data_IF_950961802955
#
_entry.id   IF_950961802955
#
_cell.length_a   1.000
_cell.length_b   1.000
_cell.length_c   1.000
_cell.angle_alpha   90.00
_cell.angle_beta   90.00
_cell.angle_gamma   90.00
#
_symmetry.space_group_name_H-M   'P 1'
#
loop_
_entity.id
_entity.type
_entity.pdbx_description
1 polymer ?
#
# COMPACT_ATOMS: atom_id res chain seq x y z
N UNK A 1 7.56 0.42 45.23
CA UNK A 1 7.87 1.60 45.55
C UNK A 1 9.49 1.80 46.16
N UNK A 2 9.60 3.29 46.36
CA UNK A 2 11.42 2.76 47.05
C UNK A 2 10.49 3.23 48.68
N UNK A 3 11.52 2.21 49.47
CA UNK A 3 11.32 1.87 50.88
C UNK A 3 10.93 2.65 52.04
N UNK A 4 11.35 4.11 51.60
CA UNK A 4 10.96 5.18 51.99
C UNK A 4 9.79 5.77 51.89
N UNK A 5 9.04 5.78 50.40
CA UNK A 5 7.90 5.96 50.48
C UNK A 5 6.78 5.19 50.84
N UNK A 6 6.97 3.62 51.22
CA UNK A 6 6.17 3.55 51.52
C UNK A 6 6.00 3.30 53.00
N UNK A 7 7.46 3.55 53.63
CA UNK A 7 7.14 3.66 55.57
C UNK A 7 6.58 5.41 55.10
N UNK A 8 6.72 5.91 54.69
CA UNK A 8 6.20 7.52 54.51
C UNK A 8 4.52 7.14 54.64
N UNK A 9 4.20 6.34 53.56
CA UNK A 9 2.85 6.35 53.60
C UNK A 9 2.21 5.60 54.98
N UNK A 10 2.51 4.50 55.48
CA UNK A 10 2.42 3.79 56.94
C UNK A 10 2.10 4.98 57.80
N UNK A 11 3.41 5.87 58.28
CA UNK A 11 3.43 7.19 58.61
C UNK A 11 2.16 8.22 58.71
N UNK A 12 1.72 8.05 57.49
CA UNK A 12 0.88 9.22 57.15
C UNK A 12 -0.60 7.91 57.80
N UNK A 13 -0.73 7.28 57.99
CA UNK A 13 -2.31 6.18 57.90
C UNK A 13 -1.69 6.50 59.60
N UNK A 14 -0.85 6.22 60.04
CA UNK A 14 -0.48 6.54 61.75
C UNK A 14 -1.13 7.68 61.94
N UNK A 15 -0.63 8.94 61.36
CA UNK A 15 -1.03 9.99 62.15
C UNK A 15 -2.24 10.27 61.95
N UNK A 16 -3.11 9.73 61.20
CA UNK A 16 -4.05 9.33 60.91
C UNK A 16 -5.08 8.99 61.92
N UNK A 17 -5.22 8.18 62.88
CA UNK A 17 -5.19 7.36 64.14
C UNK A 17 -5.52 5.70 63.63
N UNK A 18 -4.98 5.05 62.80
CA UNK A 18 -4.96 3.61 62.46
C UNK A 18 -3.55 3.27 63.19
N UNK A 19 -3.93 2.27 64.07
CA UNK A 19 -2.67 1.45 64.57
C UNK A 19 -1.67 0.79 63.43
N UNK A 20 -0.64 0.54 63.78
CA UNK A 20 0.70 0.34 63.20
C UNK A 20 0.25 -1.09 61.74
N UNK A 21 -0.51 -2.14 62.28
CA UNK A 21 -0.73 -3.40 61.74
C UNK A 21 -1.76 -2.75 60.84
N UNK A 22 -2.96 -1.93 60.59
CA UNK A 22 -3.55 -1.60 60.34
C UNK A 22 -3.06 -0.56 58.73
N UNK A 23 -2.22 0.26 59.24
CA UNK A 23 -1.68 1.42 58.63
C UNK A 23 -0.34 0.16 57.53
N UNK A 24 -0.06 -0.32 58.04
CA UNK A 24 0.68 -1.51 57.07
C UNK A 24 -0.14 -2.23 56.16
N UNK A 25 -1.03 -3.24 57.01
CA UNK A 25 -2.20 -3.93 55.85
C UNK A 25 -2.82 -2.97 54.68
N UNK A 26 -2.92 -1.91 55.20
CA UNK A 26 -3.67 -0.97 53.85
C UNK A 26 -2.84 -0.09 53.23
N UNK A 27 -1.56 -0.25 53.37
CA UNK A 27 -0.56 0.63 52.96
C UNK A 27 -0.22 -0.60 51.39
N UNK A 28 -0.19 -2.28 52.47
CA UNK A 28 0.36 -3.01 51.26
C UNK A 28 -1.03 -3.63 50.53
N UNK A 29 -2.36 -3.09 50.85
CA UNK A 29 -3.10 -3.79 49.52
C UNK A 29 -3.43 -2.47 48.97
N UNK A 30 -3.24 -1.48 48.88
CA UNK A 30 -3.35 0.22 48.04
C UNK A 30 -1.95 -0.72 46.67
N UNK A 31 -0.65 -0.74 47.40
CA UNK A 31 0.43 -0.76 46.87
C UNK A 31 0.03 -1.85 46.01
N UNK A 32 -0.42 -3.63 46.31
CA UNK A 32 -0.53 -4.39 45.34
C UNK A 32 -1.65 -3.86 44.08
N UNK A 33 -3.04 -3.20 45.05
CA UNK A 33 -3.81 -3.22 43.57
C UNK A 33 -3.07 -1.59 42.74
N UNK A 34 -2.75 -0.63 42.95
CA UNK A 34 -1.66 -0.20 42.17
C UNK A 34 -0.57 -1.04 41.38
N UNK A 35 0.26 -2.06 42.37
CA UNK A 35 1.01 -2.44 40.99
C UNK A 35 0.39 -3.45 40.09
N UNK A 36 -1.08 -3.88 40.11
CA UNK A 36 -1.63 -4.78 39.32
C UNK A 36 -2.28 -3.89 38.29
N UNK A 37 -2.69 -2.56 38.71
CA UNK A 37 -3.27 -1.82 37.80
C UNK A 37 -2.40 -1.13 36.89
N UNK A 38 -1.01 -0.89 37.39
CA UNK A 38 -0.22 -0.82 36.15
C UNK A 38 0.36 -2.08 35.25
N UNK A 39 0.53 -2.93 35.76
CA UNK A 39 1.06 -3.95 34.91
C UNK A 39 -0.34 -4.57 33.58
N UNK A 40 -1.57 -4.59 34.80
CA UNK A 40 -2.99 -4.57 33.49
C UNK A 40 -2.74 -3.78 32.39
N UNK A 41 -2.71 -2.04 32.97
CA UNK A 41 -2.29 -0.92 32.07
C UNK A 41 -1.14 -1.19 30.80
N UNK A 42 0.04 -1.55 31.47
CA UNK A 42 0.88 -1.95 30.32
C UNK A 42 0.75 -3.30 29.36
N UNK A 43 0.18 -4.43 29.53
CA UNK A 43 -0.11 -5.41 28.88
C UNK A 43 -1.34 -5.07 27.91
N UNK A 44 -2.06 -3.97 28.47
CA UNK A 44 -3.31 -2.98 27.38
C UNK A 44 -2.50 -2.48 26.34
N UNK A 45 -1.38 -1.93 26.99
CA UNK A 45 -0.81 -0.67 26.07
C UNK A 45 -0.11 -1.78 24.84
N UNK A 46 0.53 -2.62 25.18
CA UNK A 46 1.64 -3.84 24.49
C UNK A 46 0.36 -4.45 23.63
N UNK A 47 -0.40 -4.73 24.28
CA UNK A 47 -1.33 -5.34 23.04
C UNK A 47 -2.28 -4.65 21.68
N UNK A 48 -2.24 -3.38 22.50
CA UNK A 48 -2.86 -2.76 21.44
C UNK A 48 -1.80 -1.78 20.28
N UNK A 49 -0.50 -2.15 20.94
CA UNK A 49 1.01 -1.47 19.99
C UNK A 49 0.95 -2.80 18.84
N UNK A 50 0.79 -3.72 19.75
CA UNK A 50 0.82 -5.11 18.37
C UNK A 50 -0.08 -5.15 17.64
N UNK A 51 -1.20 -5.00 17.79
CA UNK A 51 -2.24 -4.98 17.58
C UNK A 51 -2.43 -3.54 16.31
N UNK A 52 -2.11 -2.46 16.52
CA UNK A 52 -1.72 -1.44 15.05
C UNK A 52 -0.87 -1.90 15.01
N UNK A 53 0.47 -2.67 14.70
CA UNK A 53 1.50 -2.73 14.03
C UNK A 53 1.40 -3.51 12.95
N UNK A 54 0.34 -4.63 13.36
CA UNK A 54 -0.17 -5.95 12.42
C UNK A 54 -1.03 -5.02 11.53
N UNK A 55 -1.84 -4.09 11.86
CA UNK A 55 -2.57 -3.51 10.85
C UNK A 55 -2.25 -3.43 10.15
N UNK A 56 -0.81 -2.06 10.38
CA UNK A 56 -0.17 -1.19 9.52
C UNK A 56 0.12 -2.11 8.44
N UNK A 57 1.05 -3.19 8.71
CA UNK A 57 1.51 -3.97 8.07
C UNK A 57 0.59 -4.93 6.89
N UNK A 58 -0.30 -5.15 7.28
CA UNK A 58 -1.44 -5.62 6.45
C UNK A 58 -1.77 -4.75 5.39
N UNK A 59 -2.25 -3.55 5.61
CA UNK A 59 -2.36 -2.47 5.14
C UNK A 59 -1.23 -2.27 3.81
N UNK A 60 -0.40 -1.94 4.24
CA UNK A 60 1.21 -1.88 3.75
C UNK A 60 1.10 -2.94 2.70
N UNK A 61 0.87 -4.29 3.06
CA UNK A 61 0.70 -5.16 1.96
C UNK A 61 -0.44 -5.15 1.15
N UNK A 62 -1.43 -4.92 1.38
CA UNK A 62 -2.51 -5.02 0.69
C UNK A 62 -2.16 -3.70 -0.49
N UNK A 63 -1.84 -2.29 -0.26
CA UNK A 63 -1.41 -1.44 -0.65
C UNK A 63 -0.39 -1.90 -2.06
N UNK A 64 1.22 -2.73 -1.40
CA UNK A 64 1.65 -3.29 -2.33
C UNK A 64 0.96 -4.15 -3.32
N UNK A 65 -0.09 -4.94 -2.85
CA UNK A 65 -0.75 -6.01 -3.85
C UNK A 65 -1.67 -5.06 -5.34
N UNK A 66 -2.13 -4.16 -4.66
CA UNK A 66 -3.03 -2.91 -5.23
C UNK A 66 -2.39 -2.71 -6.37
N UNK A 67 -0.71 -1.83 -5.91
CA UNK A 67 -0.27 -1.20 -6.79
C UNK A 67 0.65 -1.90 -7.79
N UNK A 68 0.98 -3.36 -7.84
CA UNK A 68 0.87 -4.28 -8.60
C UNK A 68 0.36 -5.02 -9.37
N UNK A 69 -1.26 -4.69 -9.24
CA UNK A 69 -1.83 -4.78 -9.74
C UNK A 69 -2.40 -3.68 -11.25
N UNK A 70 -2.34 -2.62 -10.20
CA UNK A 70 -2.42 -1.71 -11.16
C UNK A 70 -0.90 -1.62 -12.43
N UNK A 71 0.29 -1.63 -12.13
CA UNK A 71 1.48 -1.77 -12.98
C UNK A 71 0.89 -2.92 -13.85
N UNK A 72 0.58 -3.72 -13.67
CA UNK A 72 0.22 -5.21 -14.63
C UNK A 72 -0.96 -4.92 -15.56
N UNK A 73 -2.18 -3.92 -15.35
CA UNK A 73 -2.73 -3.53 -15.87
C UNK A 73 -2.42 -2.20 -17.08
N UNK A 74 -1.86 -1.74 -16.31
CA UNK A 74 -1.07 -0.60 -17.23
C UNK A 74 -0.33 -1.11 -18.22
N UNK A 75 0.48 -2.10 -18.03
CA UNK A 75 1.87 -2.68 -18.84
C UNK A 75 0.73 -3.45 -19.80
N UNK A 76 -0.22 -3.94 -19.71
CA UNK A 76 -1.30 -4.85 -20.51
C UNK A 76 -1.96 -4.12 -21.59
N UNK A 77 -2.64 -2.95 -20.81
CA UNK A 77 -3.18 -1.65 -21.99
C UNK A 77 -2.04 -0.80 -22.88
N UNK A 78 -0.63 -0.80 -22.02
CA UNK A 78 0.38 -0.44 -23.35
C UNK A 78 0.61 -1.16 -24.59
N UNK A 79 0.66 -2.50 -23.86
CA UNK A 79 0.86 -4.07 -24.68
C UNK A 79 -0.07 -3.87 -25.96
N UNK A 80 -1.39 -3.47 -26.26
CA UNK A 80 -2.65 -3.73 -26.41
C UNK A 80 -2.29 -2.06 -27.71
N UNK A 81 -2.02 -1.35 -26.94
CA UNK A 81 -1.72 -0.05 -28.09
C UNK A 81 -0.60 -0.37 -28.51
N UNK A 82 0.41 -0.90 -28.32
CA UNK A 82 1.49 -0.79 -29.63
C UNK A 82 1.56 -1.88 -30.47
N UNK A 83 0.52 -3.20 -30.36
CA UNK A 83 -0.66 -3.96 -30.98
C UNK A 83 -1.28 -3.59 -31.91
N UNK A 84 -1.98 -2.67 -31.11
CA UNK A 84 -3.30 -1.79 -32.42
C UNK A 84 -2.73 -0.66 -32.94
N UNK A 85 -1.42 -0.69 -32.72
CA UNK A 85 -0.97 0.67 -33.84
C UNK A 85 0.06 0.00 -34.79
N UNK A 86 0.86 -1.04 -34.62
CA UNK A 86 1.45 -2.19 -35.45
C UNK A 86 0.76 -2.79 -36.78
N UNK A 87 -0.61 -3.00 -36.41
CA UNK A 87 -2.20 -3.29 -37.04
C UNK A 87 -2.42 -2.38 -38.18
N UNK A 88 -2.72 -1.20 -37.71
CA UNK A 88 -3.07 0.07 -37.93
C UNK A 88 -1.81 0.74 -39.25
N UNK A 89 -0.51 0.19 -38.71
CA UNK A 89 0.73 0.91 -39.41
C UNK A 89 1.02 -0.28 -40.64
N UNK A 90 0.84 -1.60 -40.30
CA UNK A 90 0.37 -2.63 -41.29
C UNK A 90 -0.77 -2.23 -42.90
N UNK A 91 -1.92 -1.94 -42.35
CA UNK A 91 -3.02 -1.80 -43.09
C UNK A 91 -2.86 0.14 -43.69
N UNK A 92 -2.04 0.82 -43.03
CA UNK A 92 -1.65 1.99 -43.95
C UNK A 92 -0.23 1.87 -44.85
N UNK A 93 0.42 1.15 -44.83
CA UNK A 93 1.86 0.41 -45.66
C UNK A 93 1.32 -0.61 -47.18
N UNK A 94 0.42 -1.26 -46.22
CA UNK A 94 -0.89 -1.64 -47.57
C UNK A 94 -1.27 -1.13 -48.35
N UNK A 95 -2.52 -0.48 -47.56
CA UNK A 95 -2.89 0.82 -48.98
C UNK A 95 -2.15 1.23 -49.20
N UNK A 96 -0.73 2.02 -49.21
CA UNK A 96 -0.04 2.79 -49.99
C UNK A 96 0.57 2.24 -51.05
N UNK A 97 0.96 0.65 -50.75
CA UNK A 97 1.45 -0.35 -51.89
C UNK A 97 0.42 -0.59 -52.72
N UNK A 98 -0.70 -0.45 -52.49
CA UNK A 98 -2.11 -0.72 -53.67
C UNK A 98 -2.34 0.61 -54.64
N UNK A 99 -2.07 1.67 -53.69
CA UNK A 99 -2.21 3.16 -54.58
C UNK A 99 -0.97 3.54 -55.33
N UNK A 100 0.55 2.59 -55.20
CA UNK A 100 1.37 2.95 -55.82
C UNK A 100 1.20 2.44 -57.31
N UNK A 101 0.86 0.68 -56.78
CA UNK A 101 0.79 0.16 -58.32
C UNK A 101 -0.03 0.55 -59.07
N UNK A 102 -1.40 1.25 -58.14
CA UNK A 102 -2.13 1.56 -59.32
C UNK A 102 -2.03 2.26 -60.19
N UNK A 103 -1.22 3.48 -59.62
CA UNK A 103 -0.29 4.79 -60.21
C UNK A 103 0.83 4.19 -61.73
N UNK A 104 1.29 3.38 -61.15
CA UNK A 104 2.36 2.37 -62.01
C UNK A 104 1.85 2.14 -63.26
N UNK A 105 0.78 1.03 -63.12
CA UNK A 105 0.06 0.42 -64.07
C UNK A 105 -0.97 1.43 -64.94
N UNK A 106 -1.46 2.39 -64.29
CA UNK A 106 -1.85 3.78 -65.19
C UNK A 106 -1.28 4.28 -65.90
N UNK A 107 0.14 4.67 -65.38
CA UNK A 107 0.85 5.53 -66.41
C UNK A 107 1.40 4.84 -67.35
N UNK A 108 2.14 3.57 -67.20
CA UNK A 108 2.09 2.56 -68.25
C UNK A 108 1.32 2.51 -68.99
N UNK A 109 0.14 2.27 -68.88
CA UNK A 109 -0.95 2.13 -69.33
C UNK A 109 -0.98 3.12 -70.89
N UNK A 110 -1.12 4.39 -70.03
CA UNK A 110 -1.02 5.50 -70.79
C UNK A 110 0.24 5.99 -71.90
N UNK A 111 1.42 5.54 -71.41
CA UNK A 111 2.94 5.60 -72.02
C UNK A 111 2.58 4.54 -73.46
N UNK A 112 1.93 2.85 -73.51
CA UNK A 112 1.46 2.24 -74.46
C UNK A 112 1.15 2.59 -75.51
N UNK A 113 -0.18 3.31 -74.76
CA UNK A 113 -1.39 4.02 -75.77
C UNK A 113 -0.52 5.54 -76.70
N UNK A 114 0.04 6.29 -75.81
CA UNK A 114 0.50 7.01 -76.62
C UNK A 114 1.82 6.21 -77.43
N UNK A 115 2.34 5.16 -77.56
CA UNK A 115 3.25 4.80 -78.17
C UNK A 115 2.99 4.50 -79.66
N UNK A 116 1.56 3.73 -79.55
CA UNK A 116 0.76 3.11 -80.39
C UNK A 116 0.36 4.22 -81.69
N UNK A 117 0.13 5.19 -80.82
CA UNK A 117 -0.07 6.29 -81.98
C UNK A 117 0.91 7.12 -83.10
N UNK A 118 1.78 6.71 -82.44
CA UNK A 118 3.05 7.26 -83.11
C UNK A 118 3.56 5.79 -84.45
N UNK A 119 3.22 5.21 -85.35
CA UNK A 119 3.63 4.30 -85.67
C UNK A 119 5.49 4.16 -86.53
#
# INVERSE_FOLDING_TARGET
MSITEELNNIKTLENAGFDHKQAEALTGIIEKAQVSGREDLKDFIRSENSSLRNEIRNEINNLRNELKQDINSVRNEFKQDIKDLEVRMAYAQRDLLIKIFGIIVGTVGVAVTILKLFP
#
